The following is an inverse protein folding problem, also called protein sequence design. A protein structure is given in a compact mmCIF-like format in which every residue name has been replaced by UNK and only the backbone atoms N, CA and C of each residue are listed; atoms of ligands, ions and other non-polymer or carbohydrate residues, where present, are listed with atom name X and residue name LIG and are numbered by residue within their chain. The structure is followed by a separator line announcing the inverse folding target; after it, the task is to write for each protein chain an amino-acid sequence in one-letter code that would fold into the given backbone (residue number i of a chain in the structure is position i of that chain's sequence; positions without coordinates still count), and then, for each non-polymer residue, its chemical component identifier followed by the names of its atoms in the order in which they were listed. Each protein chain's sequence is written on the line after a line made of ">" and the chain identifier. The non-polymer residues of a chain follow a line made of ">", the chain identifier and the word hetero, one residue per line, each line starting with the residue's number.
data_IF_915646090622
#
_entry.id   IF_915646090622
#
_cell.length_a   1.000
_cell.length_b   1.000
_cell.length_c   1.000
_cell.angle_alpha   90.00
_cell.angle_beta   90.00
_cell.angle_gamma   90.00
#
_symmetry.space_group_name_H-M   'P 1'
#
loop_
_entity.id
_entity.type
_entity.pdbx_description
1 polymer ?
#
# COMPACT_ATOMS: atom_id res chain seq x y z
N UNK A 1 -25.96 -6.64 5.51
CA UNK A 1 -24.07 -6.22 5.29
C UNK A 1 -24.20 -5.11 4.30
N UNK A 2 -23.86 -3.94 4.58
CA UNK A 2 -23.34 -2.90 3.56
C UNK A 2 -22.95 -3.18 2.03
N UNK A 3 -23.38 -2.88 0.59
CA UNK A 3 -22.90 -2.70 -0.52
C UNK A 3 -21.68 -2.00 -0.64
N UNK A 4 -20.79 -2.17 -1.38
CA UNK A 4 -19.43 -1.01 -2.14
C UNK A 4 -19.89 0.37 -1.70
N UNK A 5 -21.21 -0.21 -2.99
CA UNK A 5 -21.90 1.01 -3.43
C UNK A 5 -22.52 1.85 -2.21
N UNK A 6 -23.45 1.50 -1.74
CA UNK A 6 -23.64 1.99 -0.63
C UNK A 6 -22.47 3.05 0.31
N UNK A 7 -21.57 1.94 0.73
CA UNK A 7 -20.22 3.19 1.47
C UNK A 7 -19.77 3.86 0.42
N UNK A 8 -19.56 3.90 -0.79
CA UNK A 8 -19.54 5.28 -1.91
C UNK A 8 -20.12 6.34 -1.30
N UNK A 9 -20.95 5.94 -1.58
CA UNK A 9 -22.30 7.10 -1.33
C UNK A 9 -22.59 7.56 -0.08
N UNK A 10 -22.27 7.24 1.02
CA UNK A 10 -21.98 7.27 2.13
C UNK A 10 -20.62 8.55 2.53
N UNK A 11 -19.73 7.89 1.95
CA UNK A 11 -18.41 8.95 1.61
C UNK A 11 -18.72 10.27 0.46
N UNK A 12 -19.13 10.38 -0.10
CA UNK A 12 -19.85 11.14 -1.29
C UNK A 12 -20.45 12.34 -0.43
N UNK A 13 -21.41 11.96 0.37
CA UNK A 13 -21.98 12.87 1.12
C UNK A 13 -21.22 13.80 2.10
N UNK A 14 -19.85 12.90 2.47
CA UNK A 14 -19.12 13.57 3.64
C UNK A 14 -18.98 15.44 3.45
N UNK A 15 -18.80 15.62 4.55
CA UNK A 15 -18.79 17.17 4.03
C UNK A 15 -17.05 17.43 4.41
N UNK A 16 -16.18 18.39 3.61
CA UNK A 16 -15.07 18.47 3.35
C UNK A 16 -14.36 18.04 4.45
N UNK A 17 -14.34 18.11 6.10
CA UNK A 17 -13.98 18.08 6.98
C UNK A 17 -13.75 16.72 7.47
N UNK A 18 -14.89 16.28 7.29
CA UNK A 18 -15.07 14.73 7.50
C UNK A 18 -14.52 14.00 6.32
N UNK A 19 -14.40 14.60 5.15
CA UNK A 19 -13.67 13.49 4.19
C UNK A 19 -12.29 13.65 4.24
N UNK A 20 -11.86 14.83 4.42
CA UNK A 20 -10.36 14.87 5.02
C UNK A 20 -9.88 14.04 6.14
N UNK A 21 -10.25 14.12 7.34
CA UNK A 21 -10.08 12.96 8.31
C UNK A 21 -10.57 11.36 8.07
N UNK A 22 -11.58 11.38 7.30
CA UNK A 22 -11.53 9.84 6.56
C UNK A 22 -10.20 9.66 5.54
N UNK A 23 -9.89 10.40 4.80
CA UNK A 23 -8.61 10.11 3.51
C UNK A 23 -7.23 9.38 4.90
N UNK A 24 -7.32 10.42 5.70
CA UNK A 24 -5.96 10.61 6.64
C UNK A 24 -6.84 9.38 7.54
N UNK A 25 -7.47 8.27 7.62
CA UNK A 25 -7.64 7.63 8.39
C UNK A 25 -7.78 5.96 7.49
N UNK A 26 -8.30 6.74 6.22
CA UNK A 26 -8.16 5.77 5.43
C UNK A 26 -6.51 5.09 4.91
N UNK A 27 -6.11 5.70 4.68
CA UNK A 27 -4.78 5.38 4.07
C UNK A 27 -3.83 4.68 5.65
N UNK A 28 -3.98 5.33 6.57
CA UNK A 28 -3.11 4.20 7.83
C UNK A 28 -4.08 2.72 7.70
N UNK A 29 -5.32 2.64 7.36
CA UNK A 29 -6.09 1.38 7.68
C UNK A 29 -5.36 0.92 6.35
N UNK A 30 -5.42 1.46 4.93
CA UNK A 30 -4.60 0.61 4.35
C UNK A 30 -3.36 0.37 3.77
N UNK A 31 -2.69 0.96 4.48
CA UNK A 31 -1.13 1.15 4.75
C UNK A 31 -0.79 -0.24 5.77
N UNK A 32 -1.67 -0.09 7.12
CA UNK A 32 -1.50 -1.42 7.78
C UNK A 32 -2.03 -2.90 6.80
N UNK A 33 -2.53 -2.80 5.81
CA UNK A 33 -2.90 -4.19 5.30
C UNK A 33 -1.76 -4.55 4.18
N UNK A 34 -1.27 -3.78 3.34
CA UNK A 34 -0.05 -3.54 3.34
C UNK A 34 1.14 -4.20 3.33
N UNK A 35 1.40 -3.23 4.81
CA UNK A 35 2.44 -3.72 5.61
C UNK A 35 1.99 -5.57 6.02
N UNK A 36 1.02 -6.02 6.29
CA UNK A 36 1.10 -7.20 6.43
C UNK A 36 0.98 -8.27 5.65
N UNK A 37 0.70 -8.18 4.06
CA UNK A 37 0.84 -8.44 3.05
C UNK A 37 2.37 -8.66 2.69
N UNK A 38 2.95 -7.47 2.96
CA UNK A 38 4.55 -7.40 2.36
C UNK A 38 5.11 -8.50 3.52
N UNK A 39 4.89 -8.17 5.02
CA UNK A 39 5.86 -9.21 5.54
C UNK A 39 5.47 -10.74 5.06
N UNK A 40 4.43 -11.19 4.88
CA UNK A 40 3.91 -12.19 4.59
C UNK A 40 4.92 -12.70 3.32
N UNK A 41 4.63 -12.25 2.14
CA UNK A 41 5.38 -12.00 0.68
C UNK A 41 7.18 -11.87 1.13
N UNK A 42 7.53 -11.51 2.14
CA UNK A 42 8.80 -11.45 2.33
C UNK A 42 9.44 -12.83 2.81
N UNK A 43 8.38 -13.19 3.90
CA UNK A 43 8.32 -14.39 4.64
C UNK A 43 8.24 -15.24 4.06
N UNK A 44 7.36 -15.82 2.87
CA UNK A 44 7.58 -16.59 1.64
C UNK A 44 8.57 -16.73 1.08
N UNK A 45 9.25 -16.10 1.06
CA UNK A 45 10.25 -15.78 -0.33
C UNK A 45 10.39 -15.31 -1.27
N UNK A 46 8.63 -14.88 -1.88
CA UNK A 46 8.25 -14.80 -3.04
C UNK A 46 8.85 -13.16 -3.34
N UNK A 47 9.43 -12.15 -3.09
CA UNK A 47 10.58 -10.91 -3.38
C UNK A 47 11.48 -11.45 -3.48
N UNK A 48 11.85 -13.04 -3.26
CA UNK A 48 13.77 -13.04 -3.48
C UNK A 48 13.97 -12.90 -4.65
N UNK A 49 13.37 -13.20 -5.80
CA UNK A 49 13.96 -12.64 -7.02
C UNK A 49 13.91 -11.29 -7.55
N UNK A 50 13.22 -10.43 -6.85
CA UNK A 50 13.40 -8.92 -7.68
C UNK A 50 14.26 -8.00 -6.27
N UNK A 51 14.77 -8.73 -4.92
CA UNK A 51 15.49 -8.51 -4.40
C UNK A 51 17.21 -8.88 -5.18
N UNK A 52 17.47 -10.28 -5.52
CA UNK A 52 18.17 -10.61 -6.20
C UNK A 52 18.99 -9.61 -7.44
N UNK A 53 17.55 -9.53 -8.33
CA UNK A 53 17.28 -8.46 -9.26
C UNK A 53 18.14 -7.13 -9.25
N UNK A 54 17.89 -6.52 -8.03
CA UNK A 54 18.21 -5.21 -7.20
C UNK A 54 19.91 -5.23 -6.99
N UNK A 55 20.00 -6.06 -6.76
CA UNK A 55 21.56 -6.77 -5.89
C UNK A 55 22.00 -7.10 -7.11
N UNK A 56 22.18 -7.88 -8.36
CA UNK A 56 22.96 -7.58 -9.28
C UNK A 56 22.85 -6.62 -9.95
N UNK A 57 21.85 -5.50 -10.40
CA UNK A 57 21.57 -4.72 -10.93
C UNK A 57 22.71 -3.22 -9.79
N UNK A 58 22.60 -3.00 -8.59
CA UNK A 58 23.41 -2.52 -7.89
C UNK A 58 25.03 -2.79 -8.22
N UNK A 59 25.30 -4.18 -8.42
CA UNK A 59 26.87 -4.79 -8.68
C UNK A 59 27.16 -4.32 -9.61
N UNK A 60 26.61 -3.83 -10.95
CA UNK A 60 26.19 -3.52 -12.05
C UNK A 60 27.09 -1.93 -12.14
N UNK A 61 26.81 -1.46 -10.76
CA UNK A 61 26.55 0.27 -11.42
C UNK A 61 25.18 0.71 -11.92
N UNK A 62 24.44 -0.42 -12.08
CA UNK A 62 23.25 0.25 -12.76
C UNK A 62 21.96 0.51 -11.75
N UNK A 63 22.18 1.38 -11.37
CA UNK A 63 21.67 2.16 -10.55
C UNK A 63 22.07 3.89 -10.17
N UNK A 64 21.12 4.49 -9.47
CA UNK A 64 21.22 5.62 -9.23
C UNK A 64 20.83 6.36 -7.81
N UNK A 65 21.38 7.24 -7.71
CA UNK A 65 21.15 7.57 -6.25
C UNK A 65 19.68 8.77 -6.44
N UNK A 66 19.29 8.77 -4.84
CA UNK A 66 17.78 8.72 -4.65
C UNK A 66 17.95 10.05 -4.91
#
# INVERSE_FOLDING_TARGET
>A
MMTIQEIERQIKKLPRPRLAAFRVWFQRFDSRSWDTQMARDVKSGKLNRLAEKALASYKLGKVKEL
#
